data_IF_744392730025
#
_entry.id   IF_744392730025
#
_cell.length_a   1.000
_cell.length_b   1.000
_cell.length_c   1.000
_cell.angle_alpha   90.00
_cell.angle_beta   90.00
_cell.angle_gamma   90.00
#
_symmetry.space_group_name_H-M   'P 1'
#
loop_
_entity.id
_entity.type
_entity.pdbx_description
1 polymer ?
#
# COMPACT_ATOMS: atom_id res chain seq x y z
N UNK A 1 -8.46 19.00 2.62
CA UNK A 1 -7.41 17.99 3.15
C UNK A 1 -5.89 18.56 2.44
N UNK A 2 -4.94 19.37 3.84
CA UNK A 2 -3.83 19.38 3.33
C UNK A 2 -2.72 18.79 3.14
N UNK A 3 -1.44 19.59 2.70
CA UNK A 3 -0.38 19.03 2.51
C UNK A 3 0.19 17.94 3.11
N UNK A 4 0.31 18.62 4.94
CA UNK A 4 0.64 17.69 5.96
C UNK A 4 -0.42 16.89 5.89
N UNK A 5 -1.60 16.75 6.19
CA UNK A 5 -2.53 15.35 6.05
C UNK A 5 -1.84 14.29 5.09
N UNK A 6 -2.10 14.72 3.76
CA UNK A 6 -1.78 14.02 2.62
C UNK A 6 -0.08 13.11 3.43
N UNK A 7 0.57 13.86 4.00
CA UNK A 7 1.65 12.90 4.02
C UNK A 7 1.99 12.52 5.09
N UNK A 8 1.13 12.57 6.01
CA UNK A 8 0.72 12.23 7.32
C UNK A 8 0.15 10.27 7.34
N UNK A 9 -1.04 10.62 6.16
CA UNK A 9 -2.03 9.76 5.67
C UNK A 9 -0.75 8.86 4.69
N UNK A 10 -0.21 8.95 4.04
CA UNK A 10 0.60 8.48 3.24
C UNK A 10 1.88 7.56 3.90
N UNK A 11 2.50 7.74 4.82
CA UNK A 11 3.47 7.30 5.75
C UNK A 11 2.86 6.36 6.70
N UNK A 12 1.29 7.03 7.15
CA UNK A 12 0.64 6.02 7.75
C UNK A 12 0.16 4.69 7.40
N UNK A 13 -0.04 4.54 5.88
CA UNK A 13 -0.11 3.33 5.78
C UNK A 13 1.14 2.82 4.66
N UNK A 14 1.75 3.34 4.76
CA UNK A 14 3.72 2.67 4.88
C UNK A 14 3.80 1.76 5.44
N UNK A 15 3.60 2.29 6.65
CA UNK A 15 3.46 1.28 8.25
C UNK A 15 2.95 0.37 8.34
N UNK A 16 1.72 0.71 8.09
CA UNK A 16 0.50 -0.12 8.14
C UNK A 16 0.60 -0.98 7.43
N UNK A 17 1.12 -1.60 6.23
CA UNK A 17 1.63 -2.23 5.00
C UNK A 17 2.78 -3.14 5.24
N UNK A 18 3.65 -2.56 5.86
CA UNK A 18 4.71 -3.28 6.36
C UNK A 18 4.82 -4.05 7.53
N UNK A 19 3.65 -3.76 8.75
CA UNK A 19 3.24 -4.58 9.56
C UNK A 19 2.50 -5.46 8.70
N UNK A 20 1.04 -5.31 8.49
CA UNK A 20 0.83 -6.68 7.51
C UNK A 20 1.68 -7.52 6.92
N UNK A 21 2.70 -6.89 5.91
CA UNK A 21 4.03 -7.97 5.57
C UNK A 21 4.36 -9.14 6.65
N UNK A 22 4.70 -8.36 7.53
CA UNK A 22 5.58 -9.13 8.53
C UNK A 22 4.56 -10.19 9.08
N UNK A 23 3.02 -9.83 9.39
CA UNK A 23 2.51 -11.07 10.02
C UNK A 23 1.91 -11.64 8.89
N UNK A 24 2.02 -11.37 7.49
CA UNK A 24 1.72 -12.38 6.52
C UNK A 24 3.00 -13.76 6.62
N UNK A 25 3.64 -13.43 6.95
CA UNK A 25 5.41 -13.91 6.93
C UNK A 25 4.71 -14.49 8.06
N UNK A 26 4.55 -14.19 9.48
CA UNK A 26 4.67 -14.88 10.40
C UNK A 26 2.75 -15.52 10.58
N UNK A 27 2.01 -15.64 9.54
CA UNK A 27 0.80 -16.68 9.38
C UNK A 27 1.05 -17.52 8.26
N UNK A 28 1.90 -17.40 7.63
CA UNK A 28 2.46 -18.31 6.31
C UNK A 28 1.53 -18.09 5.27
N UNK A 29 1.50 -16.76 4.83
CA UNK A 29 0.49 -15.98 4.23
C UNK A 29 1.05 -15.56 2.87
N UNK A 30 0.58 -16.41 1.45
CA UNK A 30 1.70 -16.22 0.43
C UNK A 30 1.71 -14.64 -0.31
N UNK A 31 0.38 -14.16 -0.17
CA UNK A 31 -0.23 -12.81 -0.76
C UNK A 31 -0.91 -11.88 0.19
N UNK A 32 -0.69 -10.64 0.10
CA UNK A 32 -1.90 -9.54 0.62
C UNK A 32 -2.44 -9.12 -0.55
N UNK A 33 -3.97 -8.49 -0.75
CA UNK A 33 -4.76 -8.16 -1.46
C UNK A 33 -5.03 -6.60 -1.75
N UNK A 34 -4.75 -6.24 -3.00
CA UNK A 34 -4.83 -4.34 -2.87
C UNK A 34 -6.37 -4.17 -2.33
N UNK A 35 -6.82 -3.19 -2.05
CA UNK A 35 -8.21 -2.49 -1.99
C UNK A 35 -7.86 -1.21 -1.96
N UNK A 36 -9.28 -0.31 -2.29
CA UNK A 36 -9.70 1.11 -1.70
C UNK A 36 -9.90 0.98 -0.20
N UNK A 37 -8.60 2.01 0.78
CA UNK A 37 -8.88 1.67 2.08
C UNK A 37 -9.74 3.37 2.47
N UNK A 38 -9.65 4.38 1.13
CA UNK A 38 -10.17 5.84 1.82
C UNK A 38 -10.85 5.96 0.06
N UNK A 39 -12.18 6.82 0.21
CA UNK A 39 -12.93 7.19 -1.33
C UNK A 39 -12.17 7.73 -2.06
N UNK A 40 -11.61 7.78 -2.90
CA UNK A 40 -11.27 9.09 -4.35
C UNK A 40 -12.20 9.46 -5.17
N UNK A 41 -12.07 10.89 -5.05
CA UNK A 41 -13.41 11.82 -5.85
C UNK A 41 -13.25 11.38 -7.21
N UNK A 42 -11.45 11.11 -7.54
CA UNK A 42 -10.98 10.87 -9.11
C UNK A 42 -10.40 9.95 -9.30
N UNK A 43 -11.00 8.58 -9.02
CA UNK A 43 -9.44 7.66 -9.29
C UNK A 43 -9.06 7.27 -10.15
N UNK A 44 -7.57 7.53 -10.15
CA UNK A 44 -6.99 6.95 -11.25
C UNK A 44 -7.20 6.19 -12.34
N UNK A 45 -7.49 5.63 -13.30
CA UNK A 45 -7.24 4.37 -14.40
C UNK A 45 -6.99 3.41 -13.41
N UNK A 46 -4.94 3.65 -14.03
CA UNK A 46 -4.32 2.49 -13.09
C UNK A 46 -3.99 2.06 -11.65
N UNK A 47 -4.92 3.24 -10.49
CA UNK A 47 -5.25 2.84 -9.44
C UNK A 47 -6.10 1.82 -9.40
N UNK A 48 -7.66 2.13 -10.23
CA UNK A 48 -8.67 1.40 -10.01
C UNK A 48 -7.95 -0.11 -10.87
N UNK A 49 -7.37 -0.28 -11.34
CA UNK A 49 -6.67 -1.53 -12.09
C UNK A 49 -6.27 -2.87 -10.73
N UNK A 50 -5.61 -1.87 -10.41
CA UNK A 50 -4.73 -2.70 -8.99
C UNK A 50 -5.78 -3.05 -8.11
N UNK A 51 -6.99 -3.11 -8.16
CA UNK A 51 -7.54 -3.39 -6.85
C UNK A 51 -8.24 -4.67 -7.14
N UNK A 52 -7.95 -5.68 -6.07
CA UNK A 52 -7.67 -7.45 -6.30
C UNK A 52 -6.75 -8.22 -6.55
N UNK A 53 -5.46 -7.50 -6.77
CA UNK A 53 -4.49 -7.64 -7.80
C UNK A 53 -3.62 -8.31 -6.29
N UNK A 54 -3.12 -9.41 -6.15
CA UNK A 54 -2.18 -9.69 -5.31
C UNK A 54 -1.13 -9.63 -5.25
N UNK A 55 -0.09 -9.31 -3.67
CA UNK A 55 0.78 -9.13 -4.09
C UNK A 55 2.18 -9.75 -2.79
N UNK A 56 3.42 -9.95 -3.46
CA UNK A 56 4.19 -10.81 -2.30
C UNK A 56 4.23 -10.28 -1.26
N UNK A 57 4.28 -10.62 0.19
CA UNK A 57 4.68 -9.84 1.19
C UNK A 57 6.42 -9.33 1.31
N UNK A 58 7.11 -10.21 1.24
CA UNK A 58 8.73 -10.25 1.42
C UNK A 58 8.68 -8.81 0.14
N UNK A 59 8.85 -9.33 -1.48
CA UNK A 59 8.98 -8.39 -2.41
C UNK A 59 8.49 -6.63 -2.04
N UNK A 60 7.01 -6.75 -1.52
CA UNK A 60 6.36 -5.26 -1.22
C UNK A 60 7.10 -4.99 0.25
N UNK A 61 7.57 -5.78 1.01
CA UNK A 61 8.16 -5.03 2.68
C UNK A 61 9.80 -4.65 1.60
N UNK A 62 10.42 -5.39 1.30
CA UNK A 62 11.93 -4.75 0.53
C UNK A 62 11.92 -3.53 -0.16
N UNK A 63 10.68 -3.42 -0.79
CA UNK A 63 10.42 -2.34 -1.72
C UNK A 63 10.36 -0.99 -0.84
N UNK A 64 9.07 -1.00 0.41
CA UNK A 64 8.93 -0.59 1.49
C UNK A 64 9.93 0.35 2.22
N UNK A 65 10.98 -0.66 2.20
CA UNK A 65 12.17 -0.53 3.13
C UNK A 65 13.58 0.01 2.43
N UNK A 66 13.39 0.14 1.37
CA UNK A 66 14.13 0.95 0.17
C UNK A 66 13.93 1.74 -0.25
N UNK A 67 12.38 2.53 -0.42
CA UNK A 67 12.05 3.17 -1.06
C UNK A 67 11.22 4.05 -0.02
N UNK A 68 12.23 4.68 0.70
CA UNK A 68 11.65 5.46 2.60
C UNK A 68 11.64 6.93 1.86
N UNK A 69 9.93 7.16 1.91
CA UNK A 69 9.77 9.16 1.75
C UNK A 69 9.69 9.16 -0.05
N UNK A 70 9.90 8.13 -0.75
CA UNK A 70 9.70 8.19 -2.56
C UNK A 70 8.39 7.41 -2.65
N UNK A 71 7.84 7.43 -3.88
CA UNK A 71 7.29 6.32 -4.17
C UNK A 71 7.65 5.30 -4.36
N UNK A 72 7.01 3.93 -4.23
CA UNK A 72 7.66 2.84 -4.11
C UNK A 72 7.87 2.04 -5.40
N UNK A 73 8.58 1.20 -6.19
CA UNK A 73 8.57 0.76 -7.49
C UNK A 73 7.23 -0.20 -7.57
N UNK A 74 6.82 -0.55 -6.66
CA UNK A 74 5.44 -1.56 -6.70
C UNK A 74 4.28 -0.57 -6.88
N UNK A 75 4.59 0.89 -6.56
CA UNK A 75 3.52 1.46 -6.53
C UNK A 75 2.46 1.40 -5.18
N UNK A 76 3.15 0.80 -4.14
CA UNK A 76 1.90 1.38 -2.93
C UNK A 76 2.73 1.36 -1.77
N UNK A 77 2.54 2.53 -1.11
CA UNK A 77 1.66 3.42 -1.21
C UNK A 77 2.27 4.68 -2.28
N UNK A 78 1.14 5.14 -2.89
CA UNK A 78 1.14 6.35 -3.35
C UNK A 78 0.25 6.88 -3.42
N UNK A 79 0.18 8.90 -3.42
CA UNK A 79 -0.06 9.82 -2.88
C UNK A 79 -1.59 9.89 -3.44
N UNK A 80 -2.62 9.98 -2.69
CA UNK A 80 -4.01 10.79 -3.47
C UNK A 80 -4.68 9.09 -3.88
N UNK A 81 -4.09 7.98 -4.16
CA UNK A 81 -4.55 6.98 -4.48
C UNK A 81 -5.88 6.35 -3.53
N UNK A 82 -5.31 6.26 -2.14
CA UNK A 82 -5.85 5.63 -1.34
C UNK A 82 -6.23 4.57 -1.23
N UNK A 83 -5.28 3.57 -2.25
CA UNK A 83 -4.74 2.29 -2.22
C UNK A 83 -4.68 2.01 -1.42
N UNK A 84 -4.20 0.66 -0.32
CA UNK A 84 -3.95 -0.24 0.67
C UNK A 84 -3.47 -1.66 0.31
N UNK A 85 -3.68 -2.52 1.48
CA UNK A 85 -3.32 -4.16 1.09
C UNK A 85 -3.87 -4.58 2.23
N UNK A 86 -4.83 -5.69 2.26
CA UNK A 86 -4.90 -6.54 3.28
C UNK A 86 -4.76 -7.96 3.08
N UNK A 87 -4.63 -8.70 4.32
CA UNK A 87 -4.77 -10.12 4.26
C UNK A 87 -6.35 -10.77 3.64
N UNK A 88 -5.59 -11.62 2.93
CA UNK A 88 -6.80 -12.68 2.06
C UNK A 88 -7.96 -13.24 2.57
#
# INVERSE_FOLDING_TARGET
MTAPDTFAEGEFNRFYIRALCRRAEEDDIEHLVIYRAKAAESPRVESEMRIGQAMVPDRLLRDLRTNIGVGTALGLPQPNSGLSVHLP
#
